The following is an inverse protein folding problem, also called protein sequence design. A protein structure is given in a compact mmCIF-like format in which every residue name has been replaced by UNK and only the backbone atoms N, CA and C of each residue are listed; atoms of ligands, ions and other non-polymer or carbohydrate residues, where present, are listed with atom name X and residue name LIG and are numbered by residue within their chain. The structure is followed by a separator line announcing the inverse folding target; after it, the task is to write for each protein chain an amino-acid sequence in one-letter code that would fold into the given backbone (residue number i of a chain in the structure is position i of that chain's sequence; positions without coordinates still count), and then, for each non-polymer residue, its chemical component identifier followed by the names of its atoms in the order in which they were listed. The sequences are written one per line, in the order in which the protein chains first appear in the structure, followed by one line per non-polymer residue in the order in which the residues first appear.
data_IF_829626589478
#
_entry.id   IF_829626589478
#
_cell.length_a   1.000
_cell.length_b   1.000
_cell.length_c   1.000
_cell.angle_alpha   90.00
_cell.angle_beta   90.00
_cell.angle_gamma   90.00
#
_symmetry.space_group_name_H-M   'P 1'
#
loop_
_entity.id
_entity.type
_entity.pdbx_description
1 polymer ?
#
# COMPACT_ATOMS: atom_id res chain seq x y z
N UNK A 1 1.34 -25.93 -14.94
CA UNK A 1 2.09 -24.93 -15.31
C UNK A 1 1.94 -23.96 -15.06
N UNK A 2 2.50 -22.95 -14.32
CA UNK A 2 2.08 -21.14 -14.53
C UNK A 2 2.26 -21.01 -15.43
N UNK A 3 1.42 -20.27 -16.43
CA UNK A 3 1.39 -19.83 -18.22
C UNK A 3 1.92 -18.80 -17.58
N UNK A 4 3.56 -18.47 -17.91
CA UNK A 4 3.76 -17.02 -18.60
C UNK A 4 3.47 -16.40 -19.43
N UNK A 5 2.60 -15.12 -19.33
CA UNK A 5 2.25 -14.55 -20.53
C UNK A 5 3.18 -13.85 -20.95
N UNK A 6 2.95 -13.22 -22.16
CA UNK A 6 4.12 -12.63 -22.79
C UNK A 6 4.80 -11.22 -22.13
N UNK A 7 3.68 -10.83 -21.99
CA UNK A 7 3.47 -9.23 -20.58
C UNK A 7 4.21 -9.74 -19.89
N UNK A 8 4.62 -10.39 -19.12
CA UNK A 8 5.13 -11.03 -18.11
C UNK A 8 6.75 -10.74 -18.34
N UNK A 9 7.09 -11.26 -19.78
CA UNK A 9 8.70 -11.09 -20.68
C UNK A 9 8.73 -10.08 -20.46
N UNK A 10 7.91 -8.90 -21.27
CA UNK A 10 8.35 -7.95 -21.72
C UNK A 10 7.60 -6.86 -20.62
N UNK A 11 8.69 -6.18 -19.30
CA UNK A 11 8.20 -5.33 -18.24
C UNK A 11 7.10 -4.52 -18.71
N UNK A 12 6.65 -3.71 -17.29
CA UNK A 12 5.94 -2.73 -17.89
C UNK A 12 6.49 -1.49 -18.43
N UNK A 13 5.23 -0.60 -19.21
CA UNK A 13 6.05 0.61 -19.98
C UNK A 13 6.19 1.39 -18.93
N UNK A 14 7.37 1.97 -18.74
CA UNK A 14 8.02 2.48 -17.77
C UNK A 14 9.29 3.70 -18.32
N UNK A 15 9.08 4.65 -17.43
CA UNK A 15 9.90 5.94 -17.54
C UNK A 15 11.28 5.06 -16.37
N UNK A 16 12.29 5.51 -16.93
CA UNK A 16 13.87 5.41 -16.55
C UNK A 16 14.32 3.87 -16.99
N UNK A 17 15.69 3.51 -16.22
CA UNK A 17 16.77 2.27 -16.66
C UNK A 17 16.07 0.89 -15.81
N UNK A 18 15.17 1.15 -14.95
CA UNK A 18 14.78 -0.43 -13.89
C UNK A 18 13.62 -0.35 -13.46
N UNK A 19 12.77 -1.96 -14.14
CA UNK A 19 11.84 -2.15 -13.86
C UNK A 19 11.49 -2.63 -12.33
N UNK A 20 12.77 -2.73 -11.94
CA UNK A 20 12.45 -3.26 -10.50
C UNK A 20 12.50 -1.71 -9.54
N UNK A 21 13.32 -1.50 -9.69
CA UNK A 21 14.08 0.23 -9.09
C UNK A 21 13.31 1.34 -9.58
N UNK A 22 12.53 1.49 -10.33
CA UNK A 22 11.97 2.66 -11.53
C UNK A 22 10.64 2.33 -11.39
N UNK A 23 10.00 1.08 -12.29
CA UNK A 23 8.18 0.58 -12.44
C UNK A 23 8.23 0.46 -11.05
N UNK A 24 8.62 -0.19 -10.46
CA UNK A 24 8.11 -1.13 -8.83
C UNK A 24 8.06 -0.32 -7.54
N UNK A 25 9.09 0.68 -7.76
CA UNK A 25 9.10 1.77 -6.81
C UNK A 25 7.70 3.08 -7.18
N UNK A 26 7.70 3.21 -8.24
CA UNK A 26 6.39 4.34 -8.53
C UNK A 26 5.22 3.49 -7.92
N UNK A 27 4.87 2.16 -8.93
CA UNK A 27 4.02 1.26 -8.53
C UNK A 27 3.46 1.48 -7.02
N UNK A 28 4.54 0.75 -6.47
CA UNK A 28 4.21 0.58 -4.70
C UNK A 28 3.98 1.51 -4.16
N UNK A 29 4.01 3.09 -4.20
CA UNK A 29 4.30 4.16 -3.84
C UNK A 29 2.77 4.78 -4.46
N UNK A 30 2.75 4.66 -5.44
CA UNK A 30 1.22 4.73 -5.88
C UNK A 30 -0.14 3.99 -5.59
N UNK A 31 0.20 2.64 -5.40
CA UNK A 31 -0.75 1.99 -4.09
C UNK A 31 -1.10 2.68 -2.71
N UNK A 32 0.36 3.00 -2.14
CA UNK A 32 0.40 3.74 -1.34
C UNK A 32 -1.00 5.00 -1.05
N UNK A 33 -0.40 6.00 -2.11
CA UNK A 33 -1.22 7.05 -2.34
C UNK A 33 -2.73 7.09 -2.76
N UNK A 34 -3.10 5.29 -3.36
CA UNK A 34 -4.60 5.12 -3.50
C UNK A 34 -4.94 4.67 -2.05
N UNK A 35 -4.21 4.37 -1.17
CA UNK A 35 -4.49 4.01 0.24
C UNK A 35 -4.73 5.12 0.93
N UNK A 36 -4.25 6.39 0.72
CA UNK A 36 -4.47 7.32 1.44
C UNK A 36 -5.56 8.25 1.07
N UNK A 37 -6.54 8.43 2.35
CA UNK A 37 -8.29 9.02 1.95
C UNK A 37 -8.27 10.71 1.81
N UNK A 38 -6.79 11.55 1.84
CA UNK A 38 -6.45 12.83 1.88
C UNK A 38 -5.81 13.50 0.84
N UNK A 39 -5.12 14.35 1.20
CA UNK A 39 -4.21 15.52 0.47
C UNK A 39 -3.19 15.42 1.50
N UNK A 40 -2.31 14.89 1.11
CA UNK A 40 -0.91 14.16 1.68
C UNK A 40 0.47 15.45 1.85
N UNK A 41 0.56 16.21 2.87
CA UNK A 41 1.16 17.43 3.21
C UNK A 41 2.74 16.77 3.48
N UNK A 42 2.64 15.87 3.69
CA UNK A 42 4.28 15.50 3.95
C UNK A 42 4.38 14.13 4.01
N UNK A 43 5.62 13.30 3.27
CA UNK A 43 5.74 11.69 3.16
C UNK A 43 7.48 11.61 3.59
N UNK A 44 7.79 10.73 4.74
CA UNK A 44 9.29 10.39 4.61
C UNK A 44 9.20 8.85 4.16
N UNK A 45 10.27 8.28 3.33
CA UNK A 45 10.71 7.25 2.82
C UNK A 45 11.91 6.67 3.75
N UNK A 46 11.88 5.80 4.38
CA UNK A 46 12.95 4.93 4.51
C UNK A 46 13.20 3.36 3.35
N UNK A 47 14.93 3.41 2.90
CA UNK A 47 14.96 2.58 1.91
C UNK A 47 15.91 1.58 2.50
N UNK A 48 15.27 0.22 2.35
CA UNK A 48 15.98 -0.85 2.57
C UNK A 48 16.96 -1.29 1.32
N UNK A 49 17.91 -2.46 1.96
CA UNK A 49 19.07 -3.23 0.84
C UNK A 49 19.30 -2.73 -0.18
N UNK A 50 19.12 -3.33 -1.39
CA UNK A 50 19.08 -2.57 -2.57
C UNK A 50 18.73 -1.66 -3.09
N UNK A 51 17.36 -0.88 -2.71
CA UNK A 51 16.97 0.38 -2.43
C UNK A 51 17.80 1.09 -2.25
N UNK A 52 18.30 1.55 -0.76
CA UNK A 52 18.73 2.30 -0.10
C UNK A 52 20.26 2.19 -1.00
N UNK A 53 21.25 1.27 -1.77
CA UNK A 53 22.21 0.98 -1.80
C UNK A 53 22.63 1.67 -3.25
N UNK A 54 21.02 2.09 -4.15
CA UNK A 54 21.35 2.73 -5.24
C UNK A 54 20.22 4.14 -5.76
N UNK A 55 19.24 3.64 -5.08
CA UNK A 55 18.24 4.86 -5.29
C UNK A 55 18.81 6.18 -6.43
N UNK A 56 19.57 6.50 -6.12
CA UNK A 56 19.97 7.74 -6.70
C UNK A 56 20.38 7.37 -8.50
N UNK A 57 21.10 6.57 -8.59
CA UNK A 57 21.50 5.88 -9.70
C UNK A 57 20.74 5.19 -10.76
N UNK A 58 19.68 4.69 -9.55
CA UNK A 58 18.33 4.10 -10.75
C UNK A 58 16.83 5.03 -10.75
N UNK A 59 17.79 6.14 -9.69
CA UNK A 59 16.03 7.29 -10.05
C UNK A 59 14.88 6.63 -9.24
N UNK A 60 15.16 6.02 -8.12
CA UNK A 60 13.72 5.40 -6.96
C UNK A 60 13.64 6.33 -6.32
N UNK A 61 14.23 7.32 -5.86
CA UNK A 61 13.82 8.42 -4.64
C UNK A 61 12.68 9.15 -6.04
N UNK A 62 13.06 9.39 -7.17
CA UNK A 62 12.15 10.04 -7.94
C UNK A 62 11.31 9.35 -8.74
N UNK A 63 11.04 7.94 -8.67
CA UNK A 63 10.35 7.07 -8.89
C UNK A 63 9.01 7.07 -7.31
N UNK A 64 9.22 6.91 -6.41
CA UNK A 64 8.67 6.87 -5.28
C UNK A 64 8.19 8.24 -4.91
N UNK A 65 8.36 8.87 -5.23
CA UNK A 65 7.95 10.73 -4.83
C UNK A 65 6.86 10.89 -6.11
N UNK A 66 7.56 10.50 -7.56
CA UNK A 66 6.47 10.33 -8.49
C UNK A 66 5.06 9.47 -8.37
N UNK A 67 5.25 7.97 -7.43
CA UNK A 67 4.19 7.45 -7.66
C UNK A 67 3.11 7.72 -6.47
N UNK A 68 3.84 8.61 -5.06
CA UNK A 68 2.94 9.08 -3.97
C UNK A 68 2.23 10.28 -4.82
N UNK A 69 2.97 11.11 -5.48
CA UNK A 69 2.12 12.09 -6.30
C UNK A 69 0.70 11.89 -7.18
N UNK A 70 0.61 10.65 -7.27
CA UNK A 70 0.00 9.65 -8.07
C UNK A 70 0.42 9.29 -9.73
N UNK A 71 1.55 9.38 -9.91
CA UNK A 71 2.23 9.25 -11.24
C UNK A 71 2.24 7.98 -11.40
N UNK A 72 1.63 7.22 -13.03
CA UNK A 72 1.77 5.83 -13.39
C UNK A 72 3.08 5.43 -13.63
N UNK A 73 3.31 4.71 -14.02
CA UNK A 73 5.17 4.22 -14.05
C UNK A 73 5.67 4.74 -15.52
N UNK A 74 4.81 4.75 -16.45
CA UNK A 74 5.49 5.59 -17.84
C UNK A 74 4.95 6.80 -17.93
N UNK A 75 4.67 7.70 -16.78
CA UNK A 75 4.38 9.06 -16.70
C UNK A 75 6.61 9.85 -16.55
N UNK A 76 6.37 10.82 -17.72
CA UNK A 76 7.32 11.05 -17.83
C UNK A 76 7.73 12.43 -16.71
N UNK A 77 6.80 12.84 -15.68
CA UNK A 77 6.63 13.49 -14.81
C UNK A 77 7.25 13.30 -13.79
N UNK A 78 7.44 12.01 -13.90
CA UNK A 78 8.48 11.10 -12.78
C UNK A 78 10.04 11.35 -13.05
N UNK A 79 10.18 12.36 -14.31
CA UNK A 79 11.85 12.46 -14.25
C UNK A 79 11.99 13.84 -13.41
N UNK A 80 11.14 14.88 -13.16
CA UNK A 80 10.85 16.08 -12.39
C UNK A 80 10.16 15.96 -10.77
N UNK A 81 9.92 14.72 -10.54
CA UNK A 81 9.16 14.62 -9.59
C UNK A 81 9.73 15.73 -8.43
N UNK A 82 10.71 15.50 -8.04
CA UNK A 82 11.38 15.95 -6.87
C UNK A 82 11.21 17.67 -7.17
N UNK A 83 11.98 18.33 -8.18
CA UNK A 83 10.96 19.96 -8.48
C UNK A 83 9.47 19.88 -8.25
N UNK A 84 8.60 18.93 -8.73
CA UNK A 84 6.87 19.29 -8.89
C UNK A 84 6.29 19.01 -7.66
N UNK A 85 6.90 17.81 -6.48
CA UNK A 85 6.35 17.72 -5.25
C UNK A 85 7.28 19.34 -4.69
N UNK A 86 8.18 19.83 -4.41
CA UNK A 86 8.41 21.20 -4.32
C UNK A 86 7.62 22.27 -4.66
N UNK A 87 7.67 22.23 -5.95
CA UNK A 87 6.18 23.32 -6.24
C UNK A 87 5.00 23.11 -6.19
N UNK A 88 4.51 21.77 -5.37
CA UNK A 88 3.23 21.35 -5.48
C UNK A 88 3.11 22.03 -3.59
N UNK A 89 4.23 22.24 -2.94
CA UNK A 89 4.24 22.25 -1.41
C UNK A 89 4.49 21.15 -0.54
N UNK A 90 4.64 19.84 -1.25
CA UNK A 90 4.76 18.20 -0.44
C UNK A 90 6.10 18.50 -0.14
N UNK A 91 6.01 18.65 1.39
CA UNK A 91 7.08 17.90 1.92
C UNK A 91 7.71 16.76 2.27
N UNK A 92 8.96 16.18 1.59
CA UNK A 92 9.34 14.83 1.37
C UNK A 92 10.91 14.72 2.02
N UNK A 93 11.40 13.29 2.66
CA UNK A 93 12.52 13.18 2.99
C UNK A 93 12.71 11.60 2.51
N UNK A 94 14.08 11.12 2.52
CA UNK A 94 14.53 9.99 2.56
C UNK A 94 15.59 9.56 3.84
N UNK A 95 15.21 8.43 3.91
CA UNK A 95 16.28 7.63 4.89
C UNK A 95 16.78 6.59 4.50
N UNK A 96 17.78 5.82 4.77
CA UNK A 96 18.17 4.63 4.50
C UNK A 96 18.31 3.92 5.64
N UNK A 97 17.97 2.82 5.61
CA UNK A 97 18.00 1.61 6.97
C UNK A 97 19.70 1.36 6.88
N UNK A 98 20.36 1.67 8.07
CA UNK A 98 21.36 0.83 8.52
C UNK A 98 21.34 -0.69 8.97
N UNK A 99 19.87 -1.51 8.85
CA UNK A 99 19.29 -2.70 9.22
C UNK A 99 19.55 -3.30 8.14
N UNK A 100 20.77 -4.56 7.63
CA UNK A 100 20.87 -5.60 7.04
C UNK A 100 19.81 -6.50 7.74
N UNK A 101 18.28 -6.30 7.44
CA UNK A 101 17.93 -7.84 8.54
C UNK A 101 17.58 -8.74 7.08
N UNK A 102 18.76 -9.50 7.21
CA UNK A 102 18.08 -10.60 6.07
C UNK A 102 16.71 -11.13 5.65
N UNK A 103 15.54 -11.25 6.38
CA UNK A 103 14.33 -11.50 6.67
C UNK A 103 13.87 -10.24 5.33
N UNK A 104 14.02 -8.87 5.55
CA UNK A 104 13.32 -7.48 4.70
C UNK A 104 14.24 -8.04 3.14
N UNK A 105 13.25 -8.22 2.27
CA UNK A 105 13.15 -8.24 1.21
C UNK A 105 14.25 -6.92 0.43
N UNK A 106 15.27 -7.06 -0.53
CA UNK A 106 16.22 -6.39 -0.58
C UNK A 106 15.55 -4.88 -1.19
N UNK A 107 14.48 -5.01 -2.25
CA UNK A 107 13.42 -3.76 -2.77
C UNK A 107 12.47 -3.45 -2.05
N UNK A 108 12.50 -2.96 -0.68
CA UNK A 108 11.60 -2.60 0.08
C UNK A 108 11.77 -0.93 0.54
N UNK A 109 10.83 -0.35 0.56
CA UNK A 109 10.30 0.92 1.08
C UNK A 109 9.00 1.17 1.99
N UNK A 110 9.73 1.44 2.89
CA UNK A 110 7.98 1.91 4.19
C UNK A 110 8.20 3.54 3.66
N UNK A 111 6.93 3.85 3.68
CA UNK A 111 6.28 5.45 3.87
C UNK A 111 5.61 5.80 4.36
N UNK A 112 6.05 6.83 5.25
CA UNK A 112 5.10 7.31 6.29
C UNK A 112 4.64 8.63 5.66
N UNK A 113 3.40 8.45 5.68
CA UNK A 113 2.69 9.88 5.17
C UNK A 113 1.65 10.29 5.72
N UNK A 114 1.70 11.71 5.95
CA UNK A 114 0.94 12.73 6.56
C UNK A 114 -0.11 13.25 5.90
N UNK A 115 -1.46 13.76 6.41
CA UNK A 115 -2.42 14.45 5.69
C UNK A 115 -2.27 15.83 6.04
N UNK A 116 -3.02 16.57 5.37
CA UNK A 116 -3.42 18.26 5.65
C UNK A 116 -3.89 17.96 7.20
N UNK A 117 -5.16 17.41 7.28
CA UNK A 117 -5.80 17.26 8.11
C UNK A 117 -5.73 15.89 9.33
N UNK A 118 -4.30 16.04 9.45
CA UNK A 118 -3.81 14.77 10.46
C UNK A 118 -3.78 13.33 10.30
N UNK A 119 -4.43 12.57 9.12
CA UNK A 119 -4.01 11.52 8.89
C UNK A 119 -2.79 11.33 8.69
N UNK A 120 -2.89 9.95 9.13
CA UNK A 120 -1.80 9.35 8.97
C UNK A 120 -1.68 7.77 8.38
N UNK A 121 -0.76 7.65 7.70
CA UNK A 121 -0.41 5.83 7.08
C UNK A 121 0.75 5.63 6.87
N UNK A 122 0.71 4.57 7.28
CA UNK A 122 2.60 3.61 7.04
C UNK A 122 1.94 2.22 6.61
N UNK A 123 3.17 2.63 5.08
CA UNK A 123 3.17 1.73 4.44
C UNK A 123 4.19 0.57 4.44
N UNK A 124 4.37 -0.45 4.21
CA UNK A 124 5.46 -1.26 3.64
C UNK A 124 5.33 -1.33 2.18
N UNK A 125 5.89 -1.50 1.14
CA UNK A 125 6.26 -2.07 -0.05
C UNK A 125 7.23 -2.53 -0.13
N UNK A 126 7.18 -3.46 -1.14
CA UNK A 126 8.46 -4.29 -1.65
C UNK A 126 7.86 -4.32 -3.04
N UNK A 127 9.28 -4.47 -4.12
CA UNK A 127 9.41 -4.54 -5.41
C UNK A 127 9.96 -5.87 -5.69
N UNK A 128 8.91 -6.97 -6.47
CA UNK A 128 9.44 -7.93 -6.08
C UNK A 128 10.30 -8.38 -7.71
N UNK A 129 9.96 -7.55 -8.72
CA UNK A 129 11.06 -7.28 -10.06
C UNK A 129 9.84 -7.85 -11.05
N UNK A 130 10.20 -7.17 -12.27
CA UNK A 130 8.91 -7.80 -13.77
C UNK A 130 8.45 -6.59 -13.34
N UNK A 131 8.27 -5.52 -12.68
CA UNK A 131 6.98 -4.61 -12.63
C UNK A 131 6.34 -4.57 -11.63
N UNK A 132 6.25 -5.98 -10.85
CA UNK A 132 5.66 -6.49 -10.07
C UNK A 132 5.81 -6.15 -8.00
N UNK A 133 4.78 -5.58 -7.71
CA UNK A 133 4.90 -4.72 -6.32
C UNK A 133 4.17 -5.51 -5.56
N UNK A 134 4.04 -5.58 -4.02
CA UNK A 134 3.75 -5.74 -2.87
C UNK A 134 3.29 -4.61 -1.88
N UNK A 135 2.14 -4.75 -1.57
CA UNK A 135 2.14 -3.55 -0.26
C UNK A 135 2.11 -5.10 1.42
N UNK A 136 3.15 -4.81 1.91
CA UNK A 136 3.62 -5.77 2.90
C UNK A 136 3.02 -5.55 4.60
N UNK A 137 3.01 -4.48 4.64
CA UNK A 137 2.58 -3.77 5.95
C UNK A 137 1.67 -2.66 5.92
N UNK A 138 0.83 -2.34 6.62
CA UNK A 138 -0.05 -0.86 6.34
C UNK A 138 -0.54 -0.65 7.79
N UNK A 139 0.36 0.46 8.63
CA UNK A 139 0.43 0.88 10.09
C UNK A 139 0.72 -0.78 10.86
N UNK A 140 0.41 -1.06 11.58
CA UNK A 140 0.87 -2.21 12.74
C UNK A 140 0.92 -3.37 11.95
N UNK A 141 0.05 -3.58 10.76
CA UNK A 141 -0.54 -4.54 10.14
C UNK A 141 0.27 -5.31 9.01
N UNK A 142 0.61 -6.61 9.11
CA UNK A 142 0.98 -7.34 8.05
C UNK A 142 0.15 -7.78 7.10
N UNK A 143 0.39 -7.11 6.04
CA UNK A 143 -0.53 -7.99 4.51
C UNK A 143 -0.16 -8.60 3.69
N UNK A 144 -0.89 -8.79 2.95
CA UNK A 144 -0.22 -9.54 1.16
C UNK A 144 -0.35 -9.13 0.46
N UNK A 145 -0.72 -7.81 -0.01
CA UNK A 145 -1.54 -7.08 -1.22
C UNK A 145 -0.96 -6.61 -2.56
N UNK A 146 -1.31 -7.63 -2.78
CA UNK A 146 -0.74 -7.42 -4.16
C UNK A 146 -1.51 -6.76 -5.56
N UNK A 147 -2.65 -6.37 -5.10
CA UNK A 147 -3.58 -5.48 -5.93
C UNK A 147 -4.37 -6.51 -6.99
N UNK A 148 -3.96 -8.11 -6.61
CA UNK A 148 -5.26 -8.73 -7.26
C UNK A 148 -6.39 -9.41 -7.02
N UNK A 149 -6.50 -8.65 -5.69
CA UNK A 149 -8.14 -8.69 -4.69
C UNK A 149 -8.46 -7.66 -4.14
N UNK A 150 -9.86 -7.50 -4.34
CA UNK A 150 -10.02 -6.51 -3.38
C UNK A 150 -10.10 -6.66 -1.76
N UNK A 151 -9.11 -5.77 -1.13
CA UNK A 151 -9.09 -5.36 0.74
C UNK A 151 -9.73 -4.88 0.67
N UNK A 152 -10.46 -5.13 1.99
CA UNK A 152 -11.49 -4.55 3.22
C UNK A 152 -10.32 -4.06 4.30
N UNK A 153 -9.93 -3.48 4.72
CA UNK A 153 -9.98 -3.25 6.36
C UNK A 153 -10.37 -2.73 7.42
N UNK A 154 -10.54 -3.27 8.34
CA UNK A 154 -11.31 -2.79 9.01
C UNK A 154 -10.75 -2.54 10.77
N UNK A 155 -10.69 -1.20 11.47
CA UNK A 155 -9.84 -1.03 12.11
C UNK A 155 -11.13 -1.34 13.35
N UNK A 156 -10.99 -1.74 14.47
CA UNK A 156 -12.12 -2.24 15.01
C UNK A 156 -11.61 -2.51 16.85
N UNK A 157 -12.37 -1.93 17.85
CA UNK A 157 -11.99 -2.44 19.43
C UNK A 157 -12.72 -4.20 19.27
N UNK A 158 -11.44 -4.97 20.08
CA UNK A 158 -11.16 -6.46 19.74
C UNK A 158 -11.94 -7.02 21.31
N UNK A 159 -13.87 -6.75 20.74
CA UNK A 159 -14.70 -7.20 21.71
C UNK A 159 -15.48 -8.46 20.86
N UNK A 160 -16.11 -9.36 21.48
CA UNK A 160 -17.48 -10.24 20.90
C UNK A 160 -18.48 -9.80 20.22
N UNK A 161 -18.39 -10.38 19.26
CA UNK A 161 -19.58 -10.04 18.06
C UNK A 161 -18.81 -8.79 17.04
N UNK A 162 -17.84 -8.22 16.76
CA UNK A 162 -17.56 -7.42 15.74
C UNK A 162 -17.11 -8.08 14.81
N UNK A 163 -16.25 -9.04 14.68
CA UNK A 163 -16.11 -9.89 13.95
C UNK A 163 -16.96 -11.00 13.28
N UNK A 164 -17.99 -11.55 13.85
CA UNK A 164 -19.13 -11.91 12.78
C UNK A 164 -20.33 -10.69 12.65
N UNK A 165 -20.21 -9.43 13.51
CA UNK A 165 -21.00 -8.39 12.25
C UNK A 165 -20.49 -8.45 11.31
N UNK A 166 -19.30 -8.13 10.60
CA UNK A 166 -18.54 -7.88 9.84
C UNK A 166 -18.46 -9.03 9.08
N UNK A 167 -18.51 -10.75 9.15
CA UNK A 167 -19.16 -11.38 8.11
C UNK A 167 -20.32 -11.53 7.86
N UNK A 168 -20.91 -11.28 8.60
CA UNK A 168 -22.87 -11.37 8.66
C UNK A 168 -22.88 -10.38 7.32
N UNK A 169 -22.40 -8.45 7.13
CA UNK A 169 -22.64 -8.16 6.24
C UNK A 169 -21.93 -8.75 5.30
N UNK A 170 -21.06 -8.79 4.84
CA UNK A 170 -20.42 -9.37 3.88
C UNK A 170 -21.09 -10.66 3.74
N UNK A 171 -21.70 -11.51 3.98
CA UNK A 171 -22.47 -12.91 3.56
C UNK A 171 -23.82 -12.11 2.96
N UNK A 172 -24.22 -11.44 4.12
CA UNK A 172 -25.37 -10.72 3.33
C UNK A 172 -25.50 -10.16 1.81
N UNK A 173 -24.53 -9.33 1.42
CA UNK A 173 -24.08 -8.58 0.55
C UNK A 173 -23.48 -9.80 -0.59
N UNK A 174 -23.26 -10.99 -0.35
CA UNK A 174 -23.46 -12.08 -1.06
C UNK A 174 -21.31 -12.31 -1.52
N UNK A 175 -20.69 -10.99 -0.72
CA UNK A 175 -19.60 -11.23 -1.10
C UNK A 175 -18.36 -12.44 -0.60
N UNK A 176 -17.90 -13.14 -1.33
CA UNK A 176 -16.99 -14.42 -1.43
C UNK A 176 -15.85 -13.80 -0.23
N UNK A 177 -14.98 -14.19 0.76
CA UNK A 177 -14.05 -14.08 1.62
C UNK A 177 -12.78 -15.42 1.09
N UNK A 178 -12.01 -14.88 0.06
CA UNK A 178 -11.10 -15.52 -0.69
C UNK A 178 -9.98 -15.84 1.18
N UNK A 179 -9.93 -14.95 1.80
CA UNK A 179 -9.04 -14.64 3.01
C UNK A 179 -9.10 -13.80 3.74
N UNK A 180 -8.93 -14.29 4.85
CA UNK A 180 -9.29 -13.24 6.36
C UNK A 180 -8.25 -12.99 7.09
N UNK A 181 -7.81 -12.30 7.50
CA UNK A 181 -6.43 -12.34 8.79
C UNK A 181 -7.08 -11.30 10.20
N UNK A 182 -7.01 -11.51 11.42
CA UNK A 182 -7.39 -10.73 11.98
C UNK A 182 -6.23 -10.17 13.24
N UNK A 183 -5.55 -9.24 13.59
CA UNK A 183 -5.11 -8.54 14.25
C UNK A 183 -5.17 -7.94 15.16
N UNK A 184 -4.56 -8.11 16.43
CA UNK A 184 -5.02 -7.58 17.68
C UNK A 184 -4.04 -6.89 18.46
N UNK A 185 -3.45 -6.12 18.69
CA UNK A 185 -2.39 -5.22 19.78
C UNK A 185 -2.22 -6.16 21.41
N UNK A 186 -3.46 -6.27 21.80
CA UNK A 186 -3.48 -6.66 22.79
C UNK A 186 -5.51 -6.67 23.47
N UNK A 187 -5.40 -7.85 23.84
CA UNK A 187 -6.97 -8.72 24.04
C UNK A 187 -7.35 -6.88 25.28
N UNK A 188 -8.63 -6.81 24.36
CA UNK A 188 -9.77 -5.94 24.83
C UNK A 188 -9.51 -3.86 24.05
N UNK A 189 -8.44 -4.58 23.37
CA UNK A 189 -7.77 -2.91 22.54
C UNK A 189 -7.97 -2.89 21.31
N UNK A 190 -7.16 -1.70 20.32
CA UNK A 190 -7.43 -2.09 18.96
C UNK A 190 -6.98 -3.13 18.27
N UNK A 191 -7.92 -3.51 17.25
CA UNK A 191 -7.82 -4.77 16.60
C UNK A 191 -7.88 -4.54 14.89
N UNK A 192 -7.66 -5.13 13.94
CA UNK A 192 -7.59 -5.09 12.75
C UNK A 192 -7.86 -6.30 12.13
N UNK A 193 -9.58 -6.34 11.41
CA UNK A 193 -9.76 -7.28 10.25
C UNK A 193 -9.27 -7.18 8.57
N UNK A 194 -8.70 -7.63 8.06
CA UNK A 194 -8.53 -7.64 7.05
C UNK A 194 -9.16 -9.00 6.34
N UNK A 195 -9.97 -8.42 5.26
CA UNK A 195 -10.58 -9.04 4.42
C UNK A 195 -10.65 -9.21 2.91
N UNK A 196 -9.84 -10.19 2.39
CA UNK A 196 -9.68 -10.49 0.99
C UNK A 196 -10.66 -10.99 0.03
N UNK A 197 -11.20 -10.51 -1.31
CA UNK A 197 -11.71 -10.80 -2.06
C UNK A 197 -11.83 -10.70 -3.63
N UNK A 198 -12.32 -11.72 -4.04
CA UNK A 198 -11.88 -11.92 -5.35
C UNK A 198 -12.63 -11.38 -6.63
N UNK A 199 -14.01 -10.56 -5.82
CA UNK A 199 -14.71 -9.53 -6.44
C UNK A 199 -15.00 -8.68 -5.58
N UNK A 200 -15.27 -7.04 -6.35
CA UNK A 200 -15.42 -5.82 -5.52
C UNK A 200 -16.65 -6.04 -5.03
N UNK A 201 -15.80 -5.80 -4.20
CA UNK A 201 -16.69 -5.34 -2.61
C UNK A 201 -17.52 -4.05 -2.72
N UNK A 202 -19.06 -4.45 -2.79
CA UNK A 202 -19.80 -3.03 -3.10
C UNK A 202 -20.02 -1.93 -1.65
N UNK A 203 -19.69 -0.77 -1.66
CA UNK A 203 -19.25 0.35 -1.10
C UNK A 203 -20.24 0.33 0.29
N UNK A 204 -22.03 -0.19 -0.12
CA UNK A 204 -22.88 -0.48 0.79
C UNK A 204 -22.52 -1.25 1.98
N UNK A 205 -21.39 -2.18 1.69
CA UNK A 205 -20.72 -3.29 2.68
C UNK A 205 -20.15 -2.20 4.06
N UNK A 206 -19.42 -1.56 3.42
CA UNK A 206 -18.55 -0.09 4.36
C UNK A 206 -19.48 0.10 5.34
N UNK A 207 -20.31 0.70 4.68
CA UNK A 207 -21.42 1.47 5.50
C UNK A 207 -22.23 0.61 6.76
N UNK A 208 -22.94 -0.10 6.44
CA UNK A 208 -23.56 -0.94 7.40
C UNK A 208 -22.60 -1.64 8.44
N UNK A 209 -21.26 -2.09 7.88
CA UNK A 209 -19.97 -2.52 9.22
C UNK A 209 -19.92 -1.33 9.75
N UNK A 210 -19.80 -0.04 9.64
CA UNK A 210 -19.82 1.28 10.39
C UNK A 210 -21.16 1.52 11.54
N UNK A 211 -21.81 0.87 11.12
CA UNK A 211 -22.96 0.61 12.05
C UNK A 211 -22.53 0.18 13.72
N UNK A 212 -21.78 -1.13 13.22
CA UNK A 212 -21.32 -1.04 14.98
C UNK A 212 -20.42 0.13 15.73
N UNK A 213 -20.48 0.54 16.77
CA UNK A 213 -19.95 1.11 16.81
C UNK A 213 -18.78 1.16 17.51
N UNK A 214 -17.97 -0.11 17.53
CA UNK A 214 -17.03 -0.47 17.88
C UNK A 214 -15.96 -0.83 16.66
N UNK A 215 -16.20 -0.44 15.30
CA UNK A 215 -15.69 0.01 13.99
C UNK A 215 -15.22 1.50 14.31
N UNK A 216 -13.96 1.77 14.04
CA UNK A 216 -13.52 3.06 14.32
C UNK A 216 -12.94 3.78 12.97
N UNK A 217 -12.89 2.62 11.81
CA UNK A 217 -12.12 3.19 10.48
C UNK A 217 -12.48 2.14 9.80
N UNK A 218 -12.50 2.41 8.51
CA UNK A 218 -12.91 1.65 7.37
C UNK A 218 -11.75 1.51 5.88
N UNK A 219 -10.96 0.58 5.72
CA UNK A 219 -10.28 1.53 4.45
C UNK A 219 -10.52 0.20 3.33
N UNK A 220 -10.82 0.52 1.98
CA UNK A 220 -11.06 -0.32 1.15
C UNK A 220 -10.52 -0.38 -0.09
N UNK A 221 -9.44 -0.87 -0.69
CA UNK A 221 -9.33 -0.98 -1.78
C UNK A 221 -9.77 -1.74 -3.06
N UNK A 222 -9.75 -1.70 -4.27
CA UNK A 222 -10.83 -2.59 -4.94
C UNK A 222 -9.52 -2.78 -5.92
N UNK A 223 -10.00 -4.17 -6.65
CA UNK A 223 -9.66 -4.42 -8.15
C UNK A 223 -9.54 -3.44 -8.79
#
# INVERSE_FOLDING_TARGET
MAFISLFEVIGPNMVGPSSSHTAGAASMALLARKLFPGEIKSVHFTLYGSFARTYRGHGTDRALLGGIMGFETDDLRIRDSLSIAKEQGLHYSFSVSAQEDAAIHPNTADMEIEGTKGEKLFVRGVSIGGGKVKIVKLNQIEVDFTGEYSTLIVSQTDKPGVVAHITRVLSEEGVNIAFMRLFREEKGAAAFTVVESDEKIPAKVLDRIRENPLVSDITLVQL
#
